data_IF_807679986388
#
_entry.id   IF_807679986388
#
_cell.length_a   1.000
_cell.length_b   1.000
_cell.length_c   1.000
_cell.angle_alpha   90.00
_cell.angle_beta   90.00
_cell.angle_gamma   90.00
#
_symmetry.space_group_name_H-M   'P 1'
#
loop_
_entity.id
_entity.type
_entity.pdbx_description
1 polymer ?
#
# COMPACT_ATOMS: atom_id res chain seq x y z
N UNK A 1 -5.58 33.31 -47.38
CA UNK A 1 -6.27 33.31 -45.96
C UNK A 1 -4.94 32.15 -45.39
N UNK A 2 -4.07 31.86 -44.94
CA UNK A 2 -3.29 31.12 -44.73
C UNK A 2 -3.49 30.14 -42.98
N UNK A 3 -3.78 29.09 -43.33
CA UNK A 3 -4.40 28.55 -42.32
C UNK A 3 -3.30 28.08 -41.07
N UNK A 4 -3.37 29.42 -39.77
CA UNK A 4 -2.74 29.01 -38.82
C UNK A 4 -3.17 27.96 -37.60
N UNK A 5 -3.57 27.27 -38.19
CA UNK A 5 -3.90 25.94 -37.35
C UNK A 5 -2.57 24.80 -37.02
N UNK A 6 -1.82 24.59 -38.22
CA UNK A 6 -1.29 23.07 -38.57
C UNK A 6 -0.46 23.40 -37.28
N UNK A 7 0.73 24.32 -36.62
CA UNK A 7 1.57 24.10 -35.59
C UNK A 7 0.71 23.87 -33.91
N UNK A 8 -0.52 24.47 -33.62
CA UNK A 8 -1.38 24.04 -32.76
C UNK A 8 -1.44 22.04 -32.50
N UNK A 9 -1.82 21.99 -33.68
CA UNK A 9 -2.42 20.41 -33.80
C UNK A 9 -0.84 19.36 -33.44
N UNK A 10 -0.03 19.76 -33.98
CA UNK A 10 1.56 19.32 -33.83
C UNK A 10 2.29 19.52 -32.60
N UNK A 11 1.77 20.76 -32.05
CA UNK A 11 1.92 20.35 -30.36
C UNK A 11 1.04 19.62 -29.57
N UNK A 12 -0.24 19.81 -29.54
CA UNK A 12 -1.42 18.83 -29.00
C UNK A 12 -1.05 16.97 -29.12
N UNK A 13 -0.54 16.91 -30.25
CA UNK A 13 0.28 15.25 -30.79
C UNK A 13 0.83 15.21 -30.30
N UNK A 14 2.23 16.43 -29.82
CA UNK A 14 3.46 15.80 -29.25
C UNK A 14 3.08 16.18 -27.50
N UNK A 15 2.23 16.50 -27.02
CA UNK A 15 1.93 16.16 -25.74
C UNK A 15 1.26 15.08 -25.42
N UNK A 16 0.41 14.76 -26.70
CA UNK A 16 -0.47 13.62 -25.65
C UNK A 16 0.29 12.44 -26.30
N UNK A 17 1.15 12.44 -27.01
CA UNK A 17 2.55 11.55 -27.37
C UNK A 17 3.28 11.30 -26.33
N UNK A 18 3.56 12.10 -25.44
CA UNK A 18 4.74 12.23 -24.35
C UNK A 18 4.08 11.77 -22.83
N UNK A 19 2.67 12.39 -22.98
CA UNK A 19 2.19 11.55 -22.06
C UNK A 19 1.99 10.18 -21.92
N UNK A 20 1.73 9.54 -23.37
CA UNK A 20 1.83 8.32 -23.24
C UNK A 20 2.91 7.60 -23.32
N UNK A 21 3.93 8.03 -22.83
CA UNK A 21 5.41 7.21 -23.37
C UNK A 21 5.44 7.10 -21.97
N UNK A 22 4.99 8.57 -20.87
CA UNK A 22 5.70 8.54 -19.51
C UNK A 22 4.66 7.38 -18.88
N UNK A 23 3.18 6.85 -19.20
CA UNK A 23 2.60 5.99 -18.62
C UNK A 23 2.85 4.83 -19.32
N UNK A 24 3.41 4.64 -20.28
CA UNK A 24 3.61 2.61 -20.77
C UNK A 24 5.26 2.92 -20.07
N UNK A 25 6.10 3.52 -19.93
CA UNK A 25 7.47 3.29 -19.14
C UNK A 25 7.25 2.93 -17.55
N UNK A 26 6.16 3.25 -16.83
CA UNK A 26 5.85 2.48 -15.79
C UNK A 26 5.17 1.44 -15.88
N UNK A 27 4.66 0.62 -17.13
CA UNK A 27 3.77 -0.36 -17.46
C UNK A 27 4.35 -1.25 -17.77
N UNK A 28 5.39 -1.01 -18.12
CA UNK A 28 6.72 -2.16 -18.84
C UNK A 28 7.66 -2.88 -17.75
N UNK A 29 7.44 -2.55 -16.32
CA UNK A 29 8.19 -2.98 -15.74
C UNK A 29 7.96 -4.91 -16.08
N UNK A 30 8.80 -5.49 -16.06
CA UNK A 30 8.87 -6.70 -16.17
C UNK A 30 7.54 -7.45 -15.30
N UNK A 31 6.74 -8.38 -15.66
CA UNK A 31 5.90 -9.11 -14.55
C UNK A 31 6.78 -10.47 -13.85
N UNK A 32 6.94 -10.71 -13.17
CA UNK A 32 7.50 -11.39 -12.31
C UNK A 32 6.95 -12.76 -12.81
N UNK A 33 7.34 -14.13 -13.83
CA UNK A 33 6.82 -15.05 -13.82
C UNK A 33 5.99 -15.17 -12.24
N UNK A 34 4.52 -15.41 -13.08
CA UNK A 34 3.50 -15.96 -11.52
C UNK A 34 4.13 -17.08 -11.00
N UNK A 35 5.00 -18.12 -11.80
CA UNK A 35 5.16 -19.49 -11.61
C UNK A 35 6.63 -20.07 -10.83
N UNK A 36 7.28 -18.88 -10.36
CA UNK A 36 8.15 -18.76 -10.37
C UNK A 36 8.38 -19.23 -8.50
N UNK A 37 8.98 -19.87 -8.11
CA UNK A 37 8.86 -20.23 -6.39
C UNK A 37 9.73 -19.27 -5.91
N UNK A 38 9.22 -18.60 -4.95
CA UNK A 38 10.14 -17.71 -4.31
C UNK A 38 10.77 -18.38 -2.97
N UNK A 39 11.29 -18.64 -2.68
CA UNK A 39 11.87 -18.99 -1.76
C UNK A 39 12.02 -17.49 -0.46
N UNK A 40 10.55 -17.79 0.67
CA UNK A 40 10.63 -16.64 1.23
C UNK A 40 11.33 -16.83 2.58
N UNK A 41 12.36 -18.18 3.12
CA UNK A 41 12.95 -18.35 3.81
C UNK A 41 14.03 -17.24 3.98
N UNK A 42 14.52 -16.72 3.06
CA UNK A 42 15.67 -15.67 2.97
C UNK A 42 15.12 -13.89 3.95
N UNK A 43 16.13 -14.19 5.05
CA UNK A 43 15.94 -12.70 5.51
C UNK A 43 16.07 -11.50 4.94
N UNK A 44 16.76 -11.27 3.61
CA UNK A 44 16.51 -10.31 3.15
C UNK A 44 15.27 -9.63 2.12
N UNK A 45 14.62 -11.11 1.56
CA UNK A 45 13.25 -10.84 0.80
C UNK A 45 12.48 -10.34 1.92
N UNK A 46 12.41 -11.41 3.71
CA UNK A 46 11.29 -10.81 4.37
C UNK A 46 11.84 -9.28 4.68
N UNK A 47 12.82 -8.96 4.83
CA UNK A 47 12.75 -7.79 5.06
C UNK A 47 12.48 -6.49 4.16
N UNK A 48 12.48 -7.00 3.10
CA UNK A 48 12.08 -6.49 2.03
C UNK A 48 10.49 -6.15 1.77
N UNK A 49 9.97 -7.55 2.20
CA UNK A 49 8.35 -7.74 2.09
C UNK A 49 7.88 -6.54 3.07
N UNK A 50 8.60 -6.30 4.57
CA UNK A 50 7.59 -5.65 5.19
C UNK A 50 8.65 -4.33 5.18
N UNK A 51 9.84 -4.10 4.13
CA UNK A 51 10.00 -2.17 4.08
C UNK A 51 9.00 -2.06 3.98
N UNK A 52 8.69 -0.31 4.70
CA UNK A 52 8.28 0.56 4.62
C UNK A 52 8.85 1.96 4.45
N UNK A 53 8.23 2.95 3.88
CA UNK A 53 8.79 4.49 4.14
C UNK A 53 9.13 4.83 5.54
N UNK A 54 9.53 5.82 6.16
CA UNK A 54 9.43 6.28 7.74
C UNK A 54 8.46 7.03 7.28
N UNK A 55 7.55 6.97 8.16
CA UNK A 55 5.79 8.04 8.03
C UNK A 55 6.10 9.85 8.24
N UNK A 56 5.74 10.15 6.77
CA UNK A 56 6.43 11.55 7.07
C UNK A 56 7.52 11.85 6.21
N UNK A 57 8.63 11.47 6.27
CA UNK A 57 9.60 10.79 5.38
C UNK A 57 9.97 11.82 4.23
N UNK A 58 8.65 11.45 2.94
CA UNK A 58 8.56 12.38 2.12
C UNK A 58 8.03 13.37 1.95
N UNK A 59 7.85 14.17 3.08
CA UNK A 59 6.98 15.65 3.19
C UNK A 59 7.93 16.43 2.29
N UNK A 60 7.45 17.68 1.92
CA UNK A 60 8.10 18.72 0.92
C UNK A 60 7.98 19.75 1.98
N UNK A 61 8.49 20.71 2.72
CA UNK A 61 8.32 21.90 3.59
C UNK A 61 7.18 21.43 4.28
N UNK A 62 6.21 22.17 4.27
CA UNK A 62 4.74 22.13 5.01
C UNK A 62 3.79 21.26 3.86
N UNK A 63 3.95 20.85 2.89
CA UNK A 63 3.07 20.46 2.17
C UNK A 63 2.80 19.17 2.82
N UNK A 64 1.27 18.86 2.62
CA UNK A 64 0.38 17.63 2.93
C UNK A 64 1.01 16.47 2.53
N UNK A 65 0.72 15.16 3.10
CA UNK A 65 1.33 14.12 2.68
C UNK A 65 0.02 13.13 3.12
N UNK A 66 -0.13 12.56 1.83
CA UNK A 66 -0.77 11.46 1.56
C UNK A 66 -0.69 9.86 1.76
N UNK A 67 -1.43 9.44 3.31
CA UNK A 67 -0.76 8.04 3.40
C UNK A 67 -1.60 7.18 2.96
N UNK A 68 -1.34 6.33 2.61
CA UNK A 68 -1.89 4.98 1.73
C UNK A 68 -1.18 3.65 3.04
N UNK A 69 -2.60 3.42 3.41
CA UNK A 69 -2.58 2.08 4.65
C UNK A 69 -3.51 1.37 4.11
N UNK A 70 -2.84 -0.23 3.74
CA UNK A 70 -3.84 -0.92 2.82
C UNK A 70 -2.85 -2.33 2.83
N UNK A 71 -3.61 -3.51 2.60
CA UNK A 71 -2.80 -5.11 2.43
C UNK A 71 -2.14 -4.72 0.68
N UNK A 72 -2.33 -6.53 0.32
CA UNK A 72 -1.38 -6.42 -1.10
C UNK A 72 -2.23 -6.01 -2.29
N UNK A 73 -3.32 -5.27 -1.90
CA UNK A 73 -4.56 -4.58 -3.33
C UNK A 73 -3.98 -3.26 -3.43
N UNK A 74 -3.28 -2.62 -2.25
CA UNK A 74 -2.58 -0.69 -2.76
C UNK A 74 -0.72 -1.50 -2.22
N UNK A 75 -0.37 -2.44 -1.91
CA UNK A 75 0.63 -2.17 -1.73
C UNK A 75 1.62 -1.89 -2.71
N UNK A 76 3.10 -1.49 -3.02
CA UNK A 76 4.25 -1.06 -3.68
C UNK A 76 4.80 -2.86 -4.12
N UNK A 77 4.72 -2.80 -4.84
CA UNK A 77 5.75 -4.23 -5.28
C UNK A 77 6.82 -4.22 -5.65
N UNK A 78 7.99 -4.57 -5.70
CA UNK A 78 8.96 -4.72 -6.65
C UNK A 78 9.36 -6.62 -7.09
N UNK A 79 10.08 -6.64 -7.75
CA UNK A 79 10.99 -7.83 -8.30
C UNK A 79 12.00 -8.47 -6.82
N UNK A 80 11.99 -9.35 -6.75
CA UNK A 80 13.31 -10.04 -5.50
C UNK A 80 13.16 -9.48 -4.31
N UNK A 81 11.69 -8.72 -3.80
CA UNK A 81 11.36 -8.62 -2.55
C UNK A 81 10.06 -10.04 -2.00
N UNK A 82 10.12 -11.37 -2.33
CA UNK A 82 9.12 -11.96 -2.13
C UNK A 82 7.33 -11.48 -2.66
N UNK A 83 7.19 -10.45 -3.38
CA UNK A 83 5.83 -9.81 -4.04
C UNK A 83 5.61 -10.86 -5.33
N UNK A 84 6.73 -11.37 -5.67
CA UNK A 84 6.22 -11.99 -7.44
C UNK A 84 5.90 -11.18 -8.68
N UNK A 85 5.89 -10.04 -8.25
CA UNK A 85 5.90 -9.06 -8.94
C UNK A 85 4.03 -8.12 -8.77
N UNK A 86 3.56 -8.52 -7.74
CA UNK A 86 2.54 -8.10 -7.37
C UNK A 86 2.88 -6.67 -7.12
N UNK A 87 2.15 -5.76 -7.52
CA UNK A 87 1.82 -4.26 -7.61
C UNK A 87 0.13 -3.67 -7.16
N UNK A 88 0.04 -3.08 -6.02
CA UNK A 88 -1.10 -2.80 -6.17
C UNK A 88 -1.64 -1.50 -6.42
N UNK A 89 -2.65 -0.70 -6.35
CA UNK A 89 -3.02 0.30 -7.17
C UNK A 89 -2.11 1.51 -6.52
N UNK A 90 -1.47 1.31 -5.02
CA UNK A 90 -1.24 2.33 -4.28
C UNK A 90 0.49 2.47 -4.78
N UNK A 91 0.98 1.75 -5.72
CA UNK A 91 1.83 1.89 -6.13
C UNK A 91 1.98 3.01 -7.09
N UNK A 92 0.96 3.10 -8.07
CA UNK A 92 0.76 4.29 -9.12
C UNK A 92 0.12 5.62 -8.62
N UNK A 93 -0.28 5.44 -7.30
CA UNK A 93 -1.05 6.57 -6.82
C UNK A 93 -0.27 7.93 -7.08
N UNK A 94 0.98 8.33 -7.09
CA UNK A 94 1.27 8.80 -6.63
C UNK A 94 1.91 9.66 -8.29
N UNK A 95 1.53 9.38 -9.65
CA UNK A 95 1.30 9.80 -10.35
C UNK A 95 0.22 10.32 -10.78
N UNK A 96 -1.18 10.39 -9.91
CA UNK A 96 -2.19 11.68 -10.03
C UNK A 96 -2.22 12.72 -9.58
N UNK A 97 -1.20 12.97 -8.12
CA UNK A 97 -1.20 14.19 -7.83
C UNK A 97 0.18 15.05 -8.10
N UNK A 98 0.17 16.33 -7.97
CA UNK A 98 1.58 17.33 -8.12
C UNK A 98 2.17 16.98 -6.97
N UNK A 99 3.07 16.67 -7.29
CA UNK A 99 4.12 16.29 -6.38
C UNK A 99 5.19 17.43 -5.19
N UNK A 100 4.58 18.30 -6.06
CA UNK A 100 5.10 19.91 -5.35
C UNK A 100 4.17 20.20 -4.63
N UNK A 101 2.98 20.28 -4.51
CA UNK A 101 1.40 20.48 -3.61
C UNK A 101 1.52 19.62 -2.85
N UNK A 102 1.74 17.61 -2.72
CA UNK A 102 1.32 16.89 -1.84
C UNK A 102 2.25 15.66 -2.91
N UNK A 103 2.42 15.12 -1.50
CA UNK A 103 3.66 13.92 -1.66
C UNK A 103 2.68 12.34 -1.67
N UNK A 104 3.32 11.19 -1.78
CA UNK A 104 1.82 9.87 -1.15
C UNK A 104 3.14 9.18 -1.05
N UNK A 105 2.94 8.57 0.14
CA UNK A 105 3.17 7.32 1.51
C UNK A 105 2.67 6.63 1.08
N UNK A 106 3.24 5.11 0.20
CA UNK A 106 2.59 4.00 0.46
C UNK A 106 2.68 3.06 1.89
N UNK A 107 2.22 2.67 2.99
CA UNK A 107 2.24 2.00 3.84
C UNK A 107 1.52 0.58 4.05
N UNK A 108 1.12 0.49 2.91
CA UNK A 108 0.28 -1.04 2.64
C UNK A 108 1.15 -1.97 2.30
N UNK A 109 1.03 -3.32 3.22
CA UNK A 109 1.86 -4.48 3.43
C UNK A 109 0.89 -5.41 2.99
N UNK A 110 1.12 -6.70 2.02
CA UNK A 110 0.79 -7.64 2.01
C UNK A 110 0.21 -8.50 2.96
N UNK A 111 -1.03 -8.93 3.20
CA UNK A 111 -1.19 -10.43 3.54
C UNK A 111 -1.76 -9.63 5.22
N UNK A 112 -1.56 -8.23 5.82
CA UNK A 112 -2.20 -7.40 6.58
C UNK A 112 -3.93 -7.64 6.50
N UNK A 113 -4.10 -7.71 7.49
CA UNK A 113 -5.71 -7.17 8.14
C UNK A 113 -5.89 -5.98 8.60
N UNK A 114 -7.29 -5.20 9.09
CA UNK A 114 -7.26 -4.25 10.04
C UNK A 114 -6.60 -4.17 11.16
N UNK A 115 -6.75 -5.78 12.03
CA UNK A 115 -6.48 -6.34 13.28
C UNK A 115 -4.81 -6.28 13.05
N UNK A 116 -3.68 -7.12 12.31
CA UNK A 116 -3.03 -6.89 12.31
C UNK A 116 -2.56 -5.53 11.80
N UNK A 117 -2.74 -5.05 10.90
CA UNK A 117 -2.24 -3.70 10.79
C UNK A 117 -2.60 -2.72 11.60
N UNK A 118 -3.39 -2.77 12.19
CA UNK A 118 -3.54 -1.64 13.70
C UNK A 118 -2.86 -2.02 14.46
N UNK A 119 -2.51 -3.01 15.41
CA UNK A 119 -1.85 -3.27 16.54
C UNK A 119 0.07 -3.44 15.75
N UNK A 120 0.11 -3.77 14.49
CA UNK A 120 1.61 -4.10 14.45
C UNK A 120 2.01 -2.41 13.61
N UNK A 121 1.00 -1.44 13.03
CA UNK A 121 2.02 -0.79 11.98
C UNK A 121 1.55 0.46 12.06
N UNK A 122 0.56 0.35 12.47
CA UNK A 122 -0.81 1.86 12.71
C UNK A 122 0.29 2.96 13.46
N UNK A 123 0.80 2.24 14.70
CA UNK A 123 1.62 3.07 15.49
C UNK A 123 2.39 3.93 14.92
N UNK A 124 2.89 3.47 14.19
CA UNK A 124 4.47 3.75 13.37
C UNK A 124 4.00 4.89 12.38
N UNK A 125 3.02 4.69 11.66
CA UNK A 125 2.01 5.69 10.22
C UNK A 125 1.92 7.06 11.31
N UNK A 126 1.15 6.45 12.22
CA UNK A 126 0.53 7.81 12.68
C UNK A 126 1.20 8.94 13.50
N UNK A 127 2.81 8.95 13.81
CA UNK A 127 3.70 9.44 14.11
C UNK A 127 3.89 10.25 13.43
N UNK A 128 3.95 10.10 11.87
CA UNK A 128 4.66 10.89 10.65
C UNK A 128 3.32 12.03 10.48
N UNK A 129 1.68 11.30 10.69
CA UNK A 129 0.71 12.37 10.51
C UNK A 129 0.72 13.29 10.74
N UNK A 130 -0.03 14.49 10.38
CA UNK A 130 0.23 16.13 10.80
C UNK A 130 -0.98 16.33 10.45
N UNK A 131 -1.27 17.87 10.87
CA UNK A 131 -2.86 18.23 10.45
C UNK A 131 -2.23 18.64 9.16
N UNK A 132 -3.46 18.48 8.40
CA UNK A 132 -3.57 18.65 7.16
C UNK A 132 -3.23 17.74 6.14
N UNK A 133 -2.71 16.90 6.34
CA UNK A 133 -2.38 15.42 5.93
C UNK A 133 -3.72 14.43 5.64
N UNK A 134 -3.43 13.37 4.67
CA UNK A 134 -4.74 12.45 4.48
C UNK A 134 -4.40 11.28 4.70
N UNK A 135 -5.07 10.34 5.07
CA UNK A 135 -4.50 9.01 5.62
C UNK A 135 -6.27 8.09 4.09
N UNK A 136 -5.75 7.42 3.70
CA UNK A 136 -6.44 6.44 2.94
C UNK A 136 -6.82 4.78 3.58
N UNK A 137 -7.79 4.19 3.58
CA UNK A 137 -7.21 3.19 4.97
C UNK A 137 -7.86 1.99 3.76
N UNK A 138 -7.42 0.85 3.49
CA UNK A 138 -8.07 -0.39 2.45
C UNK A 138 -7.60 -1.39 3.01
N UNK A 139 -8.17 -2.01 4.01
CA UNK A 139 -8.36 -3.23 4.61
C UNK A 139 -9.43 -4.05 5.02
N UNK A 140 -9.76 -5.28 5.29
CA UNK A 140 -10.39 -6.57 5.56
C UNK A 140 -10.71 -7.32 4.29
N UNK A 141 -9.74 -7.37 3.55
CA UNK A 141 -9.56 -8.54 2.22
C UNK A 141 -9.25 -10.03 2.93
N UNK A 142 -7.99 -9.49 4.15
CA UNK A 142 -7.42 -10.46 5.50
C UNK A 142 -7.99 -11.10 6.19
N UNK A 143 -9.26 -9.89 6.92
CA UNK A 143 -9.88 -9.99 8.04
C UNK A 143 -11.08 -11.26 8.46
N UNK A 144 -10.30 -12.54 7.39
CA UNK A 144 -11.18 -13.78 8.01
C UNK A 144 -10.41 -14.62 8.16
N UNK A 145 -10.38 -16.08 8.64
CA UNK A 145 -9.81 -16.99 9.33
C UNK A 145 -9.91 -17.65 10.60
N UNK A 146 -8.91 -18.07 10.83
CA UNK A 146 -8.45 -18.58 12.55
C UNK A 146 -7.90 -16.88 13.30
N UNK A 147 -8.82 -16.85 14.40
CA UNK A 147 -8.64 -15.91 15.02
C UNK A 147 -7.22 -16.18 15.85
N UNK A 148 -6.68 -17.44 16.23
CA UNK A 148 -5.69 -17.90 16.97
C UNK A 148 -4.70 -18.49 16.54
N UNK A 149 -4.84 -19.09 15.47
CA UNK A 149 -3.99 -20.00 14.62
C UNK A 149 -3.38 -19.24 12.70
N UNK A 150 -2.41 -19.96 12.60
CA UNK A 150 -2.06 -19.85 11.42
C UNK A 150 -1.59 -18.21 11.35
N UNK A 151 -2.39 -17.73 10.60
CA UNK A 151 -1.46 -15.80 10.35
C UNK A 151 -2.48 -14.80 11.69
N UNK A 152 -2.90 -15.67 12.27
CA UNK A 152 -3.73 -15.22 13.42
C UNK A 152 -4.19 -14.09 13.16
N UNK A 153 -4.92 -13.41 11.71
CA UNK A 153 -4.93 -12.53 11.60
C UNK A 153 -6.70 -11.81 11.27
N UNK A 154 -7.91 -12.67 10.89
CA UNK A 154 -8.95 -12.25 11.09
C UNK A 154 -9.51 -11.43 12.70
N UNK A 155 -10.51 -10.32 12.14
CA UNK A 155 -11.26 -9.82 13.45
C UNK A 155 -12.76 -10.48 12.99
N UNK A 156 -13.11 -9.85 14.52
CA UNK A 156 -14.90 -10.29 14.55
C UNK A 156 -15.54 -10.22 13.81
N UNK A 157 -16.33 -10.75 12.61
CA UNK A 157 -17.24 -9.31 11.87
C UNK A 157 -18.42 -8.44 12.62
N UNK A 158 -18.53 -8.15 11.58
CA UNK A 158 -19.13 -6.55 12.07
C UNK A 158 -18.70 -5.37 12.94
N UNK A 159 -19.54 -4.39 13.08
CA UNK A 159 -19.10 -3.02 13.71
C UNK A 159 -18.89 -2.41 15.13
N UNK A 160 -19.43 -3.91 15.65
CA UNK A 160 -20.28 -3.50 16.97
C UNK A 160 -18.62 -3.59 18.39
N UNK A 161 -19.01 -3.45 18.99
CA UNK A 161 -17.55 -3.68 20.67
C UNK A 161 -17.73 -5.03 20.81
N UNK A 162 -18.03 -5.97 20.16
CA UNK A 162 -17.46 -7.66 20.45
C UNK A 162 -16.18 -8.02 20.64
N UNK A 163 -15.48 -8.48 21.79
CA UNK A 163 -14.16 -8.62 21.93
C UNK A 163 -14.11 -10.29 22.06
N UNK A 164 -12.93 -11.02 21.62
CA UNK A 164 -12.53 -11.98 22.04
C UNK A 164 -10.98 -12.45 22.73
N UNK A 165 -10.76 -12.67 24.08
CA UNK A 165 -9.59 -13.35 24.52
C UNK A 165 -9.01 -14.99 23.61
N UNK A 166 -8.06 -14.46 23.31
CA UNK A 166 -7.14 -15.53 22.09
C UNK A 166 -5.69 -15.75 22.95
N UNK A 167 -5.48 -16.49 22.60
CA UNK A 167 -3.57 -17.66 23.03
C UNK A 167 -3.70 -18.13 21.59
N UNK A 168 -2.41 -17.20 21.04
CA UNK A 168 -2.25 -17.56 19.40
C UNK A 168 -1.35 -18.81 19.62
N UNK A 169 -1.45 -20.12 18.78
CA UNK A 169 -1.50 -21.37 19.02
C UNK A 169 0.31 -20.96 19.02
N UNK A 170 0.90 -20.56 17.57
CA UNK A 170 2.46 -20.66 17.51
C UNK A 170 3.03 -19.91 18.16
N UNK A 171 2.66 -18.83 18.89
CA UNK A 171 3.54 -18.01 19.95
C UNK A 171 3.41 -18.01 21.19
N UNK A 172 2.35 -18.65 21.62
CA UNK A 172 1.39 -18.32 22.99
C UNK A 172 1.42 -17.07 23.46
N UNK A 173 1.53 -16.09 22.63
CA UNK A 173 0.74 -14.85 22.99
C UNK A 173 -0.63 -14.41 23.35
N UNK A 174 -0.90 -14.37 24.50
CA UNK A 174 -2.65 -13.86 24.44
C UNK A 174 -3.10 -12.42 23.84
N UNK A 175 -3.94 -12.24 23.19
CA UNK A 175 -4.27 -11.15 22.42
C UNK A 175 -5.84 -11.15 22.16
N UNK A 176 -6.50 -10.00 22.32
CA UNK A 176 -7.77 -9.67 22.64
C UNK A 176 -8.06 -9.00 21.15
N UNK A 177 -8.89 -10.02 20.53
CA UNK A 177 -9.37 -9.79 19.07
C UNK A 177 -11.09 -8.63 19.50
N UNK A 178 -11.21 -7.80 18.36
CA UNK A 178 -12.40 -6.77 18.27
C UNK A 178 -12.52 -7.29 17.14
N UNK A 179 -14.14 -6.44 16.93
CA UNK A 179 -15.06 -6.47 15.93
C UNK A 179 -14.30 -5.57 14.75
N UNK A 180 -14.38 -6.26 13.60
CA UNK A 180 -13.92 -4.58 12.70
C UNK A 180 -13.76 -3.31 13.05
N UNK A 181 -14.84 -3.05 13.16
CA UNK A 181 -14.89 -1.64 13.11
C UNK A 181 -14.47 -1.03 14.55
N UNK A 182 -13.89 -1.35 15.26
CA UNK A 182 -12.56 -1.42 16.56
C UNK A 182 -11.29 -0.81 15.96
N UNK A 183 -10.90 -1.62 14.59
CA UNK A 183 -9.44 -1.50 14.43
C UNK A 183 -9.92 -0.05 13.39
#
# INVERSE_FOLDING_TARGET
MKNKLFPYICWLMAITFSLQLQAQNKVSAPMADVNQVIDNTLDSLNKARTSRPEAGSSRKGDNPVLFLVGNSTMRTGTLGNGNNGQWGWGYYAGDYFDSDRITVENHALGGTSSRTFYNRFWPDVIKGVQAGDWVIIELGHNDNGPYDSGRARASIPGIGKDSLNVTIQETGVKETVYSYGEY
#
